data_IF_645815078427
#
_entry.id   IF_645815078427
#
_cell.length_a   1.000
_cell.length_b   1.000
_cell.length_c   1.000
_cell.angle_alpha   90.00
_cell.angle_beta   90.00
_cell.angle_gamma   90.00
#
_symmetry.space_group_name_H-M   'P 1'
#
loop_
_entity.id
_entity.type
_entity.pdbx_description
1 polymer ?
#
# COMPACT_ATOMS: atom_id res chain seq x y z
N UNK A 1 23.69 15.52 -20.84
CA UNK A 1 22.11 16.23 -21.33
C UNK A 1 22.25 17.58 -20.95
N UNK A 2 21.73 18.52 -21.50
CA UNK A 2 21.95 19.87 -21.51
C UNK A 2 21.25 20.57 -20.08
N UNK A 3 19.71 19.67 -19.87
CA UNK A 3 19.02 20.15 -18.93
C UNK A 3 18.60 19.43 -17.96
N UNK A 4 19.74 19.58 -16.53
CA UNK A 4 19.48 18.70 -15.62
C UNK A 4 18.18 19.24 -15.20
N UNK A 5 16.91 18.87 -14.33
CA UNK A 5 16.61 19.71 -13.15
C UNK A 5 16.77 20.08 -12.06
N UNK A 6 16.39 21.31 -12.04
CA UNK A 6 17.07 21.88 -10.49
C UNK A 6 16.40 20.92 -9.32
N UNK A 7 15.18 20.42 -9.39
CA UNK A 7 14.23 20.25 -8.42
C UNK A 7 13.34 19.08 -9.28
N UNK A 8 13.10 18.10 -8.64
CA UNK A 8 11.95 17.06 -8.94
C UNK A 8 11.09 16.46 -8.01
N UNK A 9 9.71 17.23 -8.23
CA UNK A 9 8.66 16.85 -7.51
C UNK A 9 8.23 15.48 -7.84
N UNK A 10 7.80 14.62 -6.96
CA UNK A 10 7.34 13.01 -6.85
C UNK A 10 5.74 13.31 -6.44
N UNK A 11 5.44 13.12 -7.02
CA UNK A 11 3.76 12.98 -6.36
C UNK A 11 2.80 11.91 -6.70
N UNK A 12 2.74 11.02 -5.16
CA UNK A 12 1.93 9.17 -5.42
C UNK A 12 3.29 8.24 -5.56
N UNK A 13 2.89 7.15 -5.18
CA UNK A 13 3.77 5.81 -4.76
C UNK A 13 4.58 5.66 -5.89
N UNK A 14 3.47 5.44 -7.11
CA UNK A 14 3.89 5.15 -8.36
C UNK A 14 5.13 6.34 -9.09
N UNK A 15 4.66 7.36 -8.79
CA UNK A 15 5.75 7.88 -9.25
C UNK A 15 7.39 7.84 -7.98
N UNK A 16 7.05 8.18 -7.24
CA UNK A 16 8.35 7.51 -5.97
C UNK A 16 9.02 6.09 -6.70
N UNK A 17 8.01 4.79 -6.68
CA UNK A 17 8.93 4.11 -6.82
C UNK A 17 9.56 4.27 -8.46
N UNK A 18 9.19 4.72 -9.18
CA UNK A 18 9.67 4.64 -10.56
C UNK A 18 10.52 5.69 -10.64
N UNK A 19 11.07 6.62 -9.63
CA UNK A 19 12.20 7.53 -9.49
C UNK A 19 13.42 6.67 -8.83
N UNK A 20 12.66 6.24 -7.65
CA UNK A 20 14.05 5.29 -6.79
C UNK A 20 14.44 3.98 -7.54
N UNK A 21 13.49 3.52 -8.72
CA UNK A 21 14.03 2.09 -9.63
C UNK A 21 15.01 2.46 -10.76
N UNK A 22 15.26 3.79 -10.97
CA UNK A 22 16.09 4.28 -11.79
C UNK A 22 17.36 4.08 -11.82
N UNK A 23 17.80 3.83 -10.36
CA UNK A 23 19.37 3.98 -9.52
C UNK A 23 20.53 4.53 -10.44
N UNK A 24 20.08 5.83 -10.70
CA UNK A 24 21.26 6.50 -11.81
C UNK A 24 21.41 7.75 -10.40
N UNK A 25 23.16 7.66 -11.02
CA UNK A 25 23.39 9.08 -10.65
C UNK A 25 22.68 10.15 -10.52
N UNK A 26 22.03 10.84 -11.79
CA UNK A 26 21.12 11.67 -12.10
C UNK A 26 20.25 11.82 -10.99
N UNK A 27 19.43 10.49 -10.89
CA UNK A 27 18.33 10.36 -10.01
C UNK A 27 18.80 10.77 -8.44
N UNK A 28 19.96 10.06 -7.81
CA UNK A 28 20.32 10.40 -6.86
C UNK A 28 21.06 11.61 -6.37
N UNK A 29 21.28 12.51 -7.28
CA UNK A 29 22.09 13.45 -6.80
C UNK A 29 21.31 14.91 -7.14
N UNK A 30 19.60 14.76 -7.82
CA UNK A 30 18.69 15.69 -8.26
C UNK A 30 18.08 15.66 -6.89
N UNK A 31 17.79 17.28 -6.27
CA UNK A 31 17.14 16.97 -5.19
C UNK A 31 15.31 16.88 -5.59
N UNK A 32 14.83 16.24 -4.44
CA UNK A 32 13.85 15.70 -4.96
C UNK A 32 12.91 16.05 -3.60
N UNK A 33 11.50 16.22 -3.85
CA UNK A 33 10.43 16.18 -2.56
C UNK A 33 9.27 15.15 -3.45
N UNK A 34 9.11 14.50 -2.31
CA UNK A 34 8.22 13.77 -2.37
C UNK A 34 6.72 13.59 -1.36
N UNK A 35 6.09 13.41 -2.09
CA UNK A 35 3.89 13.77 -1.47
C UNK A 35 3.76 12.60 -1.95
N UNK A 36 2.53 12.61 -1.12
CA UNK A 36 1.54 11.51 -1.26
C UNK A 36 2.09 10.07 -1.47
N UNK A 37 3.22 9.93 -0.90
CA UNK A 37 3.85 8.72 -0.57
C UNK A 37 3.60 7.96 0.86
N UNK A 38 3.47 6.76 0.88
CA UNK A 38 3.75 5.78 1.86
C UNK A 38 5.30 5.86 2.15
N UNK A 39 5.45 6.00 3.73
CA UNK A 39 6.53 5.47 4.05
C UNK A 39 7.26 4.51 3.93
N UNK A 40 6.57 2.79 3.58
CA UNK A 40 7.11 1.88 2.76
C UNK A 40 6.65 2.17 1.49
N UNK A 41 7.51 1.79 0.66
CA UNK A 41 7.47 1.61 -0.91
C UNK A 41 8.00 0.25 -1.66
N UNK A 42 8.26 -0.40 -2.34
CA UNK A 42 9.04 -0.92 -2.81
C UNK A 42 10.05 -0.46 -4.26
N UNK A 43 10.80 -1.22 -4.31
CA UNK A 43 11.92 -0.80 -5.58
C UNK A 43 11.32 -1.70 -6.82
N UNK A 44 10.82 -1.20 -7.95
CA UNK A 44 10.55 -2.25 -9.14
C UNK A 44 11.67 -3.56 -9.41
N UNK A 45 10.93 -4.17 -10.17
CA UNK A 45 12.14 -5.28 -10.70
C UNK A 45 12.36 -4.86 -11.75
N UNK A 46 13.26 -5.49 -11.91
CA UNK A 46 14.00 -5.36 -13.84
C UNK A 46 12.86 -6.08 -14.46
N UNK A 47 12.48 -5.74 -16.12
CA UNK A 47 12.03 -6.36 -16.73
C UNK A 47 11.41 -7.76 -17.22
N UNK A 48 12.49 -8.96 -16.83
CA UNK A 48 12.64 -9.64 -16.87
C UNK A 48 11.93 -10.88 -16.14
N UNK A 49 11.76 -9.86 -14.71
CA UNK A 49 10.71 -10.66 -14.00
C UNK A 49 9.15 -10.55 -14.35
N UNK A 50 9.03 -11.95 -13.87
CA UNK A 50 7.46 -11.93 -13.41
C UNK A 50 6.86 -11.59 -12.35
N UNK A 51 5.71 -10.08 -12.80
CA UNK A 51 5.44 -9.83 -11.28
C UNK A 51 3.82 -10.49 -10.24
N UNK A 52 3.90 -11.63 -11.13
CA UNK A 52 2.92 -12.33 -10.23
C UNK A 52 3.95 -13.69 -9.18
N UNK A 53 4.63 -13.42 -9.57
CA UNK A 53 6.12 -14.61 -8.69
C UNK A 53 6.69 -13.96 -8.23
N UNK A 54 7.11 -12.53 -8.60
CA UNK A 54 7.29 -11.30 -7.29
C UNK A 54 7.39 -11.46 -6.25
N UNK A 55 8.38 -11.99 -5.60
CA UNK A 55 8.29 -10.89 -4.06
C UNK A 55 9.36 -10.08 -3.39
N UNK A 56 8.39 -9.09 -3.65
CA UNK A 56 9.04 -7.70 -3.12
C UNK A 56 9.17 -7.42 -1.70
N UNK A 57 10.53 -6.94 -1.36
CA UNK A 57 10.97 -6.14 -0.06
C UNK A 57 10.18 -5.15 0.10
N UNK A 58 9.66 -4.61 1.10
CA UNK A 58 9.31 -3.51 1.80
C UNK A 58 10.21 -2.69 2.41
N UNK A 59 11.00 -1.99 1.73
CA UNK A 59 11.72 -0.34 1.60
C UNK A 59 10.51 0.52 2.40
N UNK A 60 11.91 1.21 3.31
CA UNK A 60 11.80 2.06 4.19
C UNK A 60 11.65 3.31 3.63
N UNK A 61 11.64 4.58 3.47
CA UNK A 61 11.79 5.92 2.55
C UNK A 61 13.13 6.49 3.68
N UNK A 62 13.04 6.38 5.01
CA UNK A 62 13.71 6.98 5.73
C UNK A 62 15.54 6.19 6.29
N UNK A 63 15.18 5.08 6.03
CA UNK A 63 16.80 4.26 6.10
C UNK A 63 17.17 3.43 4.98
N UNK A 64 16.31 3.31 3.42
CA UNK A 64 16.95 2.38 2.60
C UNK A 64 17.07 3.50 1.40
N UNK A 65 17.17 4.64 1.35
CA UNK A 65 16.96 5.42 0.18
C UNK A 65 18.05 6.52 1.05
N UNK A 66 19.43 6.06 1.42
CA UNK A 66 20.14 7.47 2.19
C UNK A 66 21.16 8.07 0.53
N UNK A 67 21.10 7.56 -0.19
CA UNK A 67 22.01 8.04 -0.90
C UNK A 67 21.41 8.86 -2.07
N UNK A 68 19.63 8.85 -2.06
CA UNK A 68 19.24 9.76 -2.46
C UNK A 68 18.94 11.36 -2.37
N UNK A 69 18.87 12.35 -2.85
CA UNK A 69 19.12 13.56 -2.24
C UNK A 69 17.66 13.75 -1.93
N UNK A 70 16.88 13.59 -0.98
CA UNK A 70 15.49 13.36 -1.43
C UNK A 70 15.35 14.78 0.11
N UNK A 71 15.16 16.10 -0.13
CA UNK A 71 15.28 17.40 0.40
C UNK A 71 14.41 17.53 1.42
N UNK A 72 12.79 17.13 1.11
CA UNK A 72 11.73 17.32 1.97
C UNK A 72 10.42 15.91 1.35
N UNK A 73 9.70 15.65 2.45
CA UNK A 73 8.31 14.87 1.83
C UNK A 73 7.36 14.75 2.99
N UNK A 74 6.66 14.91 2.33
CA UNK A 74 5.08 14.69 2.91
C UNK A 74 4.65 13.10 2.74
N UNK A 75 4.78 12.27 3.89
CA UNK A 75 4.82 10.94 3.64
C UNK A 75 3.65 10.60 5.21
N UNK A 76 2.82 9.33 4.66
CA UNK A 76 2.06 8.75 5.47
C UNK A 76 1.99 7.49 5.83
N UNK A 77 1.75 6.75 6.77
CA UNK A 77 2.04 5.40 7.40
C UNK A 77 1.03 4.74 6.86
N UNK A 78 0.88 3.11 6.67
CA UNK A 78 0.25 2.21 6.99
C UNK A 78 0.47 1.51 8.16
N UNK A 79 -0.38 1.72 9.09
CA UNK A 79 0.00 0.89 10.69
C UNK A 79 -0.65 -0.30 10.97
N UNK A 80 0.32 -1.46 10.18
CA UNK A 80 -0.72 -2.78 10.31
C UNK A 80 -0.70 -3.57 11.95
N UNK A 81 0.34 -2.69 13.14
CA UNK A 81 0.23 -2.76 14.42
C UNK A 81 -1.15 -2.51 15.20
N UNK A 82 -1.53 -1.11 14.47
CA UNK A 82 -2.63 -0.97 15.00
C UNK A 82 -3.84 -1.37 14.76
N UNK A 83 -3.94 -1.55 13.28
CA UNK A 83 -5.30 -2.46 12.79
C UNK A 83 -5.02 -3.97 13.52
N UNK A 84 -3.97 -4.30 13.57
CA UNK A 84 -4.05 -5.90 14.42
C UNK A 84 -4.53 -5.67 16.09
N UNK A 85 -4.33 -4.89 16.40
CA UNK A 85 -4.56 -4.44 17.82
C UNK A 85 -5.99 -4.19 17.69
N UNK A 86 -6.58 -3.25 16.57
CA UNK A 86 -7.95 -2.92 16.59
C UNK A 86 -8.81 -3.98 16.57
N UNK A 87 -8.08 -5.04 15.76
CA UNK A 87 -9.02 -6.48 15.23
C UNK A 87 -9.14 -6.99 16.00
N UNK A 88 -7.93 -7.17 17.54
CA UNK A 88 -8.61 -7.84 18.12
C UNK A 88 -8.90 -7.30 19.50
N UNK A 89 -8.87 -6.62 19.94
CA UNK A 89 -9.55 -5.52 20.90
C UNK A 89 -11.53 -6.12 20.24
N UNK A 90 -11.75 -6.16 19.06
CA UNK A 90 -13.27 -6.18 18.78
C UNK A 90 -13.37 -7.23 18.77
N UNK A 91 -12.16 -8.38 18.21
CA UNK A 91 -12.74 -9.81 18.16
C UNK A 91 -11.51 -10.57 19.00
N UNK A 92 -11.22 -11.02 20.25
CA UNK A 92 -10.51 -11.54 20.87
C UNK A 92 -10.20 -12.77 20.59
N UNK A 93 -10.86 -13.55 19.72
CA UNK A 93 -11.47 -15.13 19.37
C UNK A 93 -10.43 -15.17 18.10
N UNK A 94 -10.16 -13.88 17.40
CA UNK A 94 -9.46 -14.01 16.18
C UNK A 94 -8.10 -14.71 15.94
N UNK A 95 -8.12 -15.63 15.12
CA UNK A 95 -6.80 -16.43 14.43
C UNK A 95 -6.90 -16.56 13.06
N UNK A 96 -6.71 -15.68 12.23
CA UNK A 96 -6.98 -15.16 11.22
C UNK A 96 -6.64 -14.25 10.90
N UNK A 97 -5.79 -13.62 9.97
CA UNK A 97 -5.83 -12.20 9.17
C UNK A 97 -6.04 -12.78 7.83
N UNK A 98 -6.96 -12.27 7.21
CA UNK A 98 -7.10 -12.21 5.59
C UNK A 98 -7.00 -10.98 5.12
N UNK A 99 -5.86 -11.16 4.20
CA UNK A 99 -5.46 -9.64 3.67
C UNK A 99 -5.66 -9.71 2.55
N UNK A 100 -6.48 -8.49 1.87
CA UNK A 100 -6.78 -8.39 0.54
C UNK A 100 -5.65 -7.12 -0.15
N UNK A 101 -5.50 -7.13 -1.40
CA UNK A 101 -4.44 -6.58 -1.93
C UNK A 101 -4.74 -6.84 -3.59
N UNK A 102 -4.68 -5.81 -4.30
CA UNK A 102 -4.99 -5.83 -5.99
C UNK A 102 -3.59 -6.14 -6.47
N UNK A 103 -3.55 -6.15 -7.92
CA UNK A 103 -2.91 -6.11 -8.68
C UNK A 103 -2.41 -4.58 -9.04
N UNK A 104 -2.56 -3.49 -8.36
CA UNK A 104 -1.82 -2.44 -8.51
C UNK A 104 -0.48 -2.63 -7.54
N UNK A 105 0.30 -1.42 -7.58
CA UNK A 105 2.04 -1.03 -7.48
C UNK A 105 1.50 -1.07 -5.95
N UNK A 106 0.63 -0.44 -5.80
CA UNK A 106 0.05 -0.02 -4.02
C UNK A 106 -0.64 -1.35 -3.44
N UNK A 107 -1.14 -1.77 -4.10
CA UNK A 107 -1.79 -3.43 -3.32
C UNK A 107 -0.28 -4.18 -3.38
N UNK A 108 0.70 -4.05 -4.01
CA UNK A 108 1.62 -4.93 -3.97
C UNK A 108 2.59 -4.16 -2.89
N UNK A 109 2.90 -3.03 -2.73
CA UNK A 109 4.09 -2.06 -1.82
C UNK A 109 3.03 -2.95 -0.23
N UNK A 110 1.48 -2.72 -0.19
CA UNK A 110 0.93 -2.65 0.73
C UNK A 110 0.96 -4.31 1.88
N UNK A 111 1.24 -5.44 0.31
CA UNK A 111 1.24 -6.63 1.10
C UNK A 111 2.59 -6.59 1.45
N UNK A 112 3.66 -6.47 1.11
CA UNK A 112 4.78 -6.90 1.28
C UNK A 112 5.09 -5.89 2.31
N UNK A 113 4.02 -4.73 2.81
CA UNK A 113 4.53 -4.03 4.07
C UNK A 113 3.84 -4.94 5.56
N UNK A 114 2.53 -5.77 4.89
CA UNK A 114 2.17 -6.54 5.77
C UNK A 114 2.47 -8.12 5.97
N UNK A 115 2.89 -8.25 5.07
CA UNK A 115 4.06 -10.07 4.99
C UNK A 115 5.55 -9.44 6.45
N UNK A 116 6.29 -8.41 5.92
CA UNK A 116 7.02 -8.20 7.25
C UNK A 116 6.59 -8.06 8.50
N UNK A 117 5.51 -7.06 8.59
CA UNK A 117 4.71 -6.84 9.73
C UNK A 117 4.45 -8.19 10.36
N UNK A 118 3.61 -8.89 9.69
CA UNK A 118 2.82 -10.25 10.26
C UNK A 118 3.85 -11.59 11.18
N UNK A 119 5.51 -10.76 10.49
CA UNK A 119 6.10 -12.16 11.29
C UNK A 119 6.16 -11.45 12.57
N UNK A 120 5.52 -10.82 13.55
CA UNK A 120 5.59 -10.35 14.74
C UNK A 120 4.14 -10.93 15.36
N UNK A 121 3.54 -11.63 14.06
CA UNK A 121 2.17 -12.24 14.83
C UNK A 121 2.32 -13.83 14.30
N UNK A 122 3.43 -14.59 14.98
CA UNK A 122 3.32 -15.78 14.96
C UNK A 122 2.12 -16.49 15.23
N UNK A 123 0.92 -16.13 16.01
CA UNK A 123 -0.09 -17.35 16.67
C UNK A 123 -0.96 -16.28 15.88
N UNK A 124 -1.36 -15.73 14.77
CA UNK A 124 -1.92 -15.54 13.77
C UNK A 124 -1.69 -16.36 12.19
N UNK A 125 -2.67 -17.36 12.03
CA UNK A 125 -2.25 -16.88 10.12
C UNK A 125 -2.80 -16.37 9.43
N UNK A 126 -1.97 -16.18 8.71
CA UNK A 126 -2.46 -14.90 7.39
C UNK A 126 -2.71 -15.44 6.14
N UNK A 127 -3.86 -15.37 5.28
CA UNK A 127 -4.81 -15.85 4.37
C UNK A 127 -4.51 -14.61 3.49
N UNK A 128 -3.41 -14.98 2.24
CA UNK A 128 -3.30 -14.07 0.98
C UNK A 128 -4.93 -13.63 0.15
N UNK A 129 -5.27 -13.15 -0.28
CA UNK A 129 -6.42 -13.01 -1.34
C UNK A 129 -5.63 -11.82 -2.02
N UNK A 130 -5.10 -12.43 -2.88
CA UNK A 130 -4.12 -11.88 -3.82
C UNK A 130 -4.66 -11.41 -5.22
N UNK A 131 -4.59 -10.39 -6.01
CA UNK A 131 -5.37 -9.81 -7.23
C UNK A 131 -4.27 -10.18 -8.13
N UNK A 132 -2.99 -10.22 -7.58
CA UNK A 132 -1.81 -10.52 -8.92
C UNK A 132 -1.97 -12.11 -9.44
N UNK A 133 -2.08 -12.77 -8.59
CA UNK A 133 -2.83 -14.80 -9.13
C UNK A 133 -3.95 -14.53 -9.22
N UNK A 134 -4.79 -14.11 -8.51
CA UNK A 134 -6.70 -14.90 -8.55
C UNK A 134 -7.65 -13.20 -9.10
N UNK A 135 -8.39 -13.85 -9.94
CA UNK A 135 -9.46 -13.36 -10.09
C UNK A 135 -10.18 -12.07 -9.27
N UNK A 136 -10.95 -11.37 -9.48
CA UNK A 136 -12.10 -10.93 -8.42
C UNK A 136 -13.34 -11.72 -7.99
N UNK A 137 -13.50 -12.90 -8.93
CA UNK A 137 -14.43 -14.01 -8.71
C UNK A 137 -13.66 -15.07 -7.96
N UNK A 138 -12.67 -15.04 -8.23
CA UNK A 138 -11.75 -16.68 -7.57
C UNK A 138 -11.73 -15.92 -5.88
N UNK A 139 -11.29 -14.63 -6.06
CA UNK A 139 -11.40 -13.66 -4.08
C UNK A 139 -12.80 -14.19 -3.51
N UNK A 140 -13.67 -13.65 -4.61
CA UNK A 140 -15.07 -13.53 -3.62
C UNK A 140 -15.44 -14.89 -3.43
N UNK A 141 -14.82 -16.19 -4.19
CA UNK A 141 -15.52 -17.46 -3.46
C UNK A 141 -14.31 -18.21 -2.49
N UNK A 142 -13.18 -17.16 -2.86
CA UNK A 142 -12.56 -17.59 -1.39
C UNK A 142 -13.15 -17.10 0.17
N UNK A 143 -13.66 -15.62 -0.29
CA UNK A 143 -13.81 -15.17 1.08
C UNK A 143 -15.42 -15.42 1.61
N UNK A 144 -16.12 -16.40 0.32
CA UNK A 144 -17.62 -17.12 1.28
C UNK A 144 -17.03 -18.23 2.08
N UNK A 145 -15.79 -18.67 1.45
CA UNK A 145 -15.38 -20.39 2.05
C UNK A 145 -14.10 -19.13 3.44
N UNK A 146 -13.65 -18.80 3.55
CA UNK A 146 -13.15 -18.08 4.69
C UNK A 146 -13.27 -19.04 6.03
N UNK A 147 -12.81 -19.67 6.98
CA UNK A 147 -13.05 -19.72 8.21
C UNK A 147 -13.40 -18.91 9.25
N UNK A 148 -14.66 -19.23 10.34
CA UNK A 148 -15.10 -18.47 11.28
C UNK A 148 -13.58 -18.06 11.68
N UNK A 149 -13.78 -16.71 12.63
CA UNK A 149 -12.51 -16.24 13.48
C UNK A 149 -11.58 -15.77 12.75
N UNK A 150 -12.07 -15.54 11.43
CA UNK A 150 -11.10 -14.70 10.16
C UNK A 150 -11.59 -13.16 10.54
N UNK A 151 -10.46 -11.98 10.55
CA UNK A 151 -10.71 -10.95 10.47
C UNK A 151 -9.88 -10.64 9.06
N UNK A 152 -10.77 -9.98 8.23
CA UNK A 152 -10.77 -9.38 7.29
C UNK A 152 -9.88 -8.07 7.20
N UNK A 153 -8.58 -8.05 6.75
CA UNK A 153 -7.96 -6.25 6.05
C UNK A 153 -7.51 -6.14 5.16
N UNK A 154 -8.85 -5.16 4.34
CA UNK A 154 -8.36 -4.59 2.61
C UNK A 154 -7.70 -3.50 2.69
N UNK A 155 -6.70 -4.05 2.01
CA UNK A 155 -5.54 -2.65 1.44
C UNK A 155 -6.38 -1.84 0.14
N UNK A 156 -6.58 -2.83 -0.88
CA UNK A 156 -7.55 -1.81 -1.95
C UNK A 156 -7.23 -3.22 -3.03
N UNK A 157 -8.57 -3.10 -3.60
CA UNK A 157 -9.21 -3.60 -4.59
C UNK A 157 -9.29 -2.48 -6.31
N UNK A 158 -8.62 -2.91 -7.19
CA UNK A 158 -8.82 -1.97 -8.09
C UNK A 158 -8.64 -3.00 -9.63
N UNK A 159 -7.72 -3.70 -9.39
CA UNK A 159 -7.65 -4.15 -10.96
C UNK A 159 -7.02 -5.56 -10.56
N UNK A 160 -7.20 -6.83 -10.92
CA UNK A 160 -7.10 -8.30 -10.68
C UNK A 160 -5.70 -8.49 -11.77
N UNK A 161 -5.14 -9.67 -11.88
CA UNK A 161 -4.64 -10.76 -12.42
C UNK A 161 -4.62 -10.96 -14.14
N UNK A 162 -5.80 -10.08 -14.12
CA UNK A 162 -6.30 -10.40 -16.12
C UNK A 162 -6.41 -9.31 -16.36
N UNK A 163 -5.90 -7.60 -15.47
CA UNK A 163 -5.57 -6.67 -15.89
C UNK A 163 -7.17 -6.08 -16.24
N UNK A 164 -8.38 -6.39 -15.78
CA UNK A 164 -9.39 -5.71 -16.07
C UNK A 164 -9.33 -4.79 -14.89
N UNK A 165 -9.57 -3.33 -14.94
CA UNK A 165 -10.19 -2.49 -14.14
C UNK A 165 -11.79 -2.18 -13.76
N UNK A 166 -11.77 -2.72 -12.25
CA UNK A 166 -13.15 -3.20 -11.98
C UNK A 166 -13.62 -1.48 -11.44
N UNK A 167 -14.71 -0.93 -12.26
CA UNK A 167 -15.17 0.00 -11.61
C UNK A 167 -16.27 -0.01 -10.56
N UNK A 168 -16.37 0.82 -9.32
CA UNK A 168 -17.51 1.03 -9.08
C UNK A 168 -17.15 0.39 -7.21
N UNK A 169 -18.31 0.01 -6.97
CA UNK A 169 -18.31 -0.90 -5.98
C UNK A 169 -18.02 -1.98 -5.98
N UNK A 170 -16.60 -2.80 -6.22
CA UNK A 170 -16.01 -3.94 -6.13
C UNK A 170 -15.65 -4.24 -4.73
N UNK A 171 -15.22 -3.46 -3.69
CA UNK A 171 -14.87 -3.52 -2.65
C UNK A 171 -15.94 -3.93 -1.62
N UNK A 172 -17.54 -3.17 -1.65
CA UNK A 172 -18.39 -3.30 -1.73
C UNK A 172 -18.76 -4.91 -2.10
N UNK A 173 -18.68 -5.38 -2.99
CA UNK A 173 -19.10 -6.88 -3.32
C UNK A 173 -17.88 -8.05 -2.27
N UNK A 174 -16.52 -7.32 -2.57
CA UNK A 174 -16.20 -8.66 -1.52
C UNK A 174 -16.06 -8.65 -0.26
N UNK A 175 -16.93 -7.50 0.37
CA UNK A 175 -17.88 -7.52 2.05
C UNK A 175 -18.97 -8.29 1.55
N UNK A 176 -19.56 -8.32 0.96
CA UNK A 176 -20.90 -8.97 1.20
C UNK A 176 -20.84 -10.55 0.36
N UNK A 177 -20.05 -11.13 -0.03
CA UNK A 177 -19.62 -12.33 -0.52
C UNK A 177 -19.48 -13.07 1.01
N UNK A 178 -19.16 -12.23 2.21
CA UNK A 178 -19.20 -13.06 3.44
C UNK A 178 -19.37 -12.11 4.10
N UNK A 179 -20.67 -11.70 4.36
CA UNK A 179 -21.08 -10.44 5.57
C UNK A 179 -20.79 -10.76 6.87
N UNK A 180 -20.97 -12.39 6.66
CA UNK A 180 -20.46 -11.96 8.69
C UNK A 180 -19.48 -11.74 9.22
N UNK A 181 -18.21 -11.98 8.24
CA UNK A 181 -16.78 -11.54 8.57
C UNK A 181 -16.79 -10.39 8.95
N UNK A 182 -15.85 -9.61 9.84
CA UNK A 182 -15.91 -8.62 9.88
C UNK A 182 -14.59 -8.11 9.13
N UNK A 183 -14.78 -6.60 8.29
CA UNK A 183 -13.62 -6.33 7.40
C UNK A 183 -13.58 -4.90 7.68
N UNK A 184 -12.25 -4.94 8.08
CA UNK A 184 -11.31 -3.36 8.45
C UNK A 184 -10.57 -3.35 7.20
N UNK A 185 -10.34 -1.83 7.25
CA UNK A 185 -9.19 -1.31 6.32
C UNK A 185 -8.15 -0.89 6.68
N UNK A 186 -7.19 -0.84 5.88
CA UNK A 186 -5.65 0.06 6.32
C UNK A 186 -5.42 1.28 5.59
N UNK A 187 -6.39 1.46 4.49
CA UNK A 187 -5.89 2.54 3.52
C UNK A 187 -7.49 3.01 3.16
N UNK A 188 -8.62 3.25 4.45
CA UNK A 188 -9.50 3.84 4.17
C UNK A 188 -10.60 3.78 3.38
N UNK A 189 -10.30 2.59 2.58
CA UNK A 189 -12.05 2.21 1.73
C UNK A 189 -12.58 1.67 2.10
N UNK A 190 -13.52 2.33 2.13
CA UNK A 190 -15.29 1.73 2.96
C UNK A 190 -14.87 2.42 4.42
N UNK A 191 -14.43 3.31 4.74
CA UNK A 191 -14.17 3.96 6.14
C UNK A 191 -15.34 4.57 6.52
N UNK A 192 -16.05 4.70 7.38
CA UNK A 192 -17.55 5.33 7.44
C UNK A 192 -18.73 4.87 6.72
N UNK A 193 -18.48 3.85 6.09
CA UNK A 193 -20.10 3.13 4.68
C UNK A 193 -19.62 1.40 5.58
N UNK A 194 -19.13 0.64 5.08
CA UNK A 194 -19.13 -0.53 5.69
C UNK A 194 -18.02 -1.43 6.33
N UNK A 195 -16.96 -1.12 5.96
CA UNK A 195 -15.56 -1.26 6.69
C UNK A 195 -15.88 -0.91 8.32
N UNK A 196 -15.79 -2.13 9.29
CA UNK A 196 -16.12 -1.84 10.89
C UNK A 196 -15.12 -0.86 11.56
N UNK A 197 -13.94 -0.21 11.38
CA UNK A 197 -13.21 0.43 11.19
C UNK A 197 -11.89 0.06 10.88
N UNK A 198 -10.56 0.92 11.06
CA UNK A 198 -9.65 0.78 10.58
C UNK A 198 -8.47 2.23 11.07
N UNK A 199 -6.85 2.14 11.35
CA UNK A 199 -6.13 2.73 11.61
C UNK A 199 -5.43 3.27 9.62
N UNK A 200 -5.97 4.31 9.61
CA UNK A 200 -5.68 4.94 7.68
C UNK A 200 -4.96 5.68 8.33
N UNK A 201 -4.63 5.96 7.22
CA UNK A 201 -3.30 7.51 6.64
C UNK A 201 -3.89 9.01 6.87
N UNK A 202 -3.65 10.06 7.15
CA UNK A 202 -4.59 11.12 7.08
C UNK A 202 -3.62 12.02 5.87
N UNK A 203 -4.41 12.14 4.90
CA UNK A 203 -4.24 12.52 3.19
C UNK A 203 -4.48 14.03 3.03
N UNK A 204 -5.12 14.81 4.50
CA UNK A 204 -5.57 16.33 4.05
C UNK A 204 -4.81 17.03 3.55
N UNK A 205 -3.51 17.52 4.25
CA UNK A 205 -3.13 18.41 4.38
C UNK A 205 -1.62 18.66 3.16
N UNK A 206 -1.61 17.59 2.50
CA UNK A 206 -0.26 17.49 1.87
C UNK A 206 -0.22 18.05 0.70
N UNK A 207 -1.32 18.53 0.45
CA UNK A 207 -0.52 19.33 -1.11
C UNK A 207 -0.45 20.78 -0.67
N UNK A 208 -1.01 21.07 0.23
CA UNK A 208 -0.63 22.48 0.46
C UNK A 208 0.80 22.60 1.15
N UNK A 209 1.23 21.55 1.61
CA UNK A 209 2.52 21.59 2.37
C UNK A 209 3.55 21.33 1.03
N UNK A 210 3.32 20.44 0.39
CA UNK A 210 4.44 20.64 -0.73
C UNK A 210 4.64 21.56 -1.38
N UNK A 211 3.09 22.40 -2.23
CA UNK A 211 3.36 23.91 -2.63
C UNK A 211 4.35 24.98 -2.07
N UNK A 212 4.32 25.03 -0.34
CA UNK A 212 4.82 25.95 0.44
C UNK A 212 6.63 25.32 0.19
N UNK A 213 6.83 24.11 0.51
CA UNK A 213 8.31 23.62 0.77
C UNK A 213 9.01 23.88 -0.67
N UNK A 214 7.86 23.63 -1.67
CA UNK A 214 8.54 23.40 -3.40
C UNK A 214 9.13 25.36 -3.09
N UNK A 215 8.14 26.15 -2.69
CA UNK A 215 8.47 27.44 -3.07
C UNK A 215 9.81 27.67 -2.05
N UNK A 216 9.80 27.51 -1.06
CA UNK A 216 10.72 28.26 -0.15
C UNK A 216 12.33 27.95 -0.81
N UNK A 217 12.81 26.39 -1.63
CA UNK A 217 13.67 25.85 -2.22
C UNK A 217 14.11 26.09 -2.85
N UNK A 218 12.97 27.13 -3.91
CA UNK A 218 13.13 27.61 -4.80
C UNK A 218 13.43 29.05 -4.55
N UNK A 219 13.23 29.59 -4.13
CA UNK A 219 13.65 31.13 -3.92
C UNK A 219 14.68 31.50 -2.62
N UNK A 220 15.30 30.34 -2.44
CA UNK A 220 16.70 30.30 -1.78
C UNK A 220 17.81 30.04 -3.21
#
# INVERSE_FOLDING_TARGET
>A
GKNRPSLVILLGQEAWSAYISQDTEIAKKTPSICGMVSVNGLVLPDDSIDTRVWEPESKNIYTDFGDYNIVAGYVYEYDVDKNIELMRRFYPDMRRVAFISDNTYGGLSMQALVKKEMEKYPDLETIWLDGRTETFMEVSERMRRLPQNTCVLLGTWRVDCTESYVIGNTTYMLRDANPTLPVFTIASVGLGHWALGGYTPEYHAVGKNIGAVTYDFLDK
#
